data_IF_194776779464
#
_entry.id   IF_194776779464
#
_cell.length_a   1.000
_cell.length_b   1.000
_cell.length_c   1.000
_cell.angle_alpha   90.00
_cell.angle_beta   90.00
_cell.angle_gamma   90.00
#
_symmetry.space_group_name_H-M   'P 1'
#
loop_
_entity.id
_entity.type
_entity.pdbx_description
1 polymer ?
#
# COMPACT_ATOMS: atom_id res chain seq x y z
N UNK A 1 0.87 25.23 -11.39
CA UNK A 1 -1.04 24.61 -12.32
C UNK A 1 -1.71 24.41 -11.31
N UNK A 2 -2.80 24.61 -11.65
CA UNK A 2 -3.78 24.59 -11.11
C UNK A 2 -4.42 23.52 -11.38
N UNK A 3 -5.05 22.36 -10.01
CA UNK A 3 -5.55 21.35 -10.89
C UNK A 3 -6.93 21.51 -11.19
N UNK A 4 -7.56 21.17 -12.28
CA UNK A 4 -8.63 21.52 -13.28
C UNK A 4 -9.63 20.37 -12.82
N UNK A 5 -11.13 20.92 -13.24
CA UNK A 5 -12.03 19.98 -12.70
C UNK A 5 -12.02 18.59 -12.32
N UNK A 6 -12.41 17.61 -11.22
CA UNK A 6 -12.37 16.17 -11.02
C UNK A 6 -13.02 15.96 -12.10
N UNK A 7 -12.51 14.90 -12.95
CA UNK A 7 -13.09 14.29 -14.14
C UNK A 7 -13.65 13.18 -13.46
N UNK A 8 -14.66 12.23 -14.42
CA UNK A 8 -15.69 10.85 -14.03
C UNK A 8 -14.28 10.00 -13.94
N UNK A 9 -13.02 10.16 -14.60
CA UNK A 9 -12.19 9.22 -14.20
C UNK A 9 -11.07 9.05 -12.91
N UNK A 10 -11.22 10.01 -12.61
CA UNK A 10 -10.33 10.51 -11.15
C UNK A 10 -11.53 9.85 -10.07
N UNK A 11 -12.69 10.09 -10.25
CA UNK A 11 -14.24 10.23 -9.54
C UNK A 11 -14.23 8.48 -8.80
N UNK A 12 -13.85 7.32 -10.53
CA UNK A 12 -14.08 6.48 -10.45
C UNK A 12 -13.29 5.55 -9.97
N UNK A 13 -11.80 5.88 -10.04
CA UNK A 13 -10.43 5.84 -9.51
C UNK A 13 -10.12 6.22 -8.30
N UNK A 14 -10.78 7.11 -7.78
CA UNK A 14 -10.96 7.12 -6.18
C UNK A 14 -11.61 6.52 -5.38
N UNK A 15 -12.54 5.67 -5.71
CA UNK A 15 -13.58 5.01 -5.08
C UNK A 15 -12.81 3.61 -5.48
N UNK A 16 -12.36 2.79 -6.43
CA UNK A 16 -11.47 1.74 -6.63
C UNK A 16 -9.91 1.94 -5.52
N UNK A 17 -9.32 3.00 -5.64
CA UNK A 17 -8.12 3.23 -4.61
C UNK A 17 -9.02 2.71 -2.90
N UNK A 18 -9.86 3.60 -2.39
CA UNK A 18 -10.61 3.68 -1.14
C UNK A 18 -10.83 2.33 -1.14
N UNK A 19 -11.31 1.23 -1.89
CA UNK A 19 -11.95 0.12 -1.83
C UNK A 19 -11.05 -0.73 -2.03
N UNK A 20 -9.52 -0.93 -2.67
CA UNK A 20 -8.61 -1.15 -2.72
C UNK A 20 -7.22 -1.15 -1.28
N UNK A 21 -7.25 -0.05 -0.44
CA UNK A 21 -6.81 0.08 0.70
C UNK A 21 -7.53 -0.92 1.57
N UNK A 22 -8.98 -0.49 1.61
CA UNK A 22 -9.45 -1.36 2.87
C UNK A 22 -9.52 -3.02 2.47
N UNK A 23 -9.45 -3.60 1.07
CA UNK A 23 -9.37 -4.87 0.54
C UNK A 23 -7.75 -5.37 1.52
N UNK A 24 -6.69 -4.59 1.06
CA UNK A 24 -5.52 -5.12 1.47
C UNK A 24 -4.99 -4.89 2.85
N UNK A 25 -5.66 -4.45 3.23
CA UNK A 25 -5.57 -3.80 4.86
C UNK A 25 -6.06 -5.05 5.31
N UNK A 26 -7.16 -5.59 5.41
CA UNK A 26 -7.93 -6.30 6.06
C UNK A 26 -7.27 -7.91 5.23
N UNK A 27 -6.83 -7.98 4.47
CA UNK A 27 -6.40 -9.54 3.53
C UNK A 27 -4.77 -9.36 4.65
N UNK A 28 -3.87 -8.50 4.12
CA UNK A 28 -2.76 -8.83 4.85
C UNK A 28 -2.31 -9.18 6.27
N UNK A 29 -3.63 -7.79 7.18
CA UNK A 29 -4.00 -8.32 8.25
C UNK A 29 -4.50 -9.98 8.91
N UNK A 30 -5.59 -9.94 8.11
CA UNK A 30 -5.83 -11.46 8.12
C UNK A 30 -4.87 -12.69 7.67
N UNK A 31 -4.23 -12.63 6.58
CA UNK A 31 -3.09 -13.84 6.21
C UNK A 31 -1.97 -14.13 7.79
N UNK A 32 -1.79 -12.45 7.85
CA UNK A 32 -0.48 -12.18 8.66
C UNK A 32 -0.19 -12.55 10.15
N UNK A 33 -1.77 -12.35 10.92
CA UNK A 33 -2.48 -13.02 12.32
C UNK A 33 -3.21 -13.65 12.27
N UNK A 34 -4.29 -13.67 11.55
CA UNK A 34 -5.13 -15.15 11.90
C UNK A 34 -4.25 -16.18 11.51
N UNK A 35 -3.76 -16.50 9.84
CA UNK A 35 -3.37 -17.41 9.24
C UNK A 35 -1.88 -17.85 9.51
N UNK A 36 -0.94 -17.30 9.20
CA UNK A 36 0.77 -17.22 9.49
C UNK A 36 1.55 -17.81 11.15
N UNK A 37 0.96 -16.71 11.59
CA UNK A 37 1.47 -16.19 12.77
C UNK A 37 0.88 -17.27 14.04
N UNK A 38 0.08 -18.07 13.61
CA UNK A 38 -0.60 -19.35 14.37
C UNK A 38 0.17 -20.59 14.29
N UNK A 39 1.16 -20.88 13.01
CA UNK A 39 1.82 -21.63 12.63
C UNK A 39 3.39 -21.18 13.41
N UNK A 40 3.79 -20.07 13.37
CA UNK A 40 5.59 -19.91 13.78
C UNK A 40 5.37 -19.92 15.09
N UNK A 41 6.38 -21.01 15.04
CA UNK A 41 6.87 -21.05 16.77
C UNK A 41 8.24 -20.67 16.95
N UNK A 42 8.37 -19.72 17.67
CA UNK A 42 9.50 -18.96 17.82
C UNK A 42 10.80 -19.85 18.25
N UNK A 43 11.88 -19.54 17.82
CA UNK A 43 12.99 -20.54 18.00
C UNK A 43 13.07 -22.51 17.94
N UNK A 44 11.76 -22.57 17.67
CA UNK A 44 11.68 -23.99 17.43
C UNK A 44 11.39 -24.29 16.05
N UNK A 45 11.88 -24.82 14.98
CA UNK A 45 11.89 -25.05 13.58
C UNK A 45 11.08 -26.45 13.28
N UNK A 46 11.30 -27.38 14.28
CA UNK A 46 11.10 -28.88 13.67
C UNK A 46 9.13 -28.24 14.05
N UNK A 47 9.01 -27.81 15.23
CA UNK A 47 7.52 -27.60 15.38
C UNK A 47 6.79 -26.70 14.62
N UNK A 48 7.51 -25.74 13.81
CA UNK A 48 7.11 -24.73 12.80
C UNK A 48 6.84 -25.50 11.39
N UNK A 49 7.73 -26.17 11.06
CA UNK A 49 7.65 -27.17 10.09
C UNK A 49 6.52 -28.47 10.07
N UNK A 50 6.20 -28.98 11.53
CA UNK A 50 4.82 -29.97 11.66
C UNK A 50 3.78 -29.07 11.35
N UNK A 51 3.65 -27.89 11.92
CA UNK A 51 2.59 -27.44 12.26
C UNK A 51 2.05 -26.98 10.62
N UNK A 52 2.87 -26.78 9.63
CA UNK A 52 2.81 -26.06 8.48
C UNK A 52 2.44 -27.65 7.56
N UNK A 53 3.02 -28.39 7.91
CA UNK A 53 2.62 -30.16 7.28
C UNK A 53 1.17 -30.07 7.56
N UNK A 54 0.84 -30.07 9.13
CA UNK A 54 -0.38 -30.61 9.71
C UNK A 54 -1.59 -29.61 9.11
N UNK A 55 -1.23 -28.36 9.07
CA UNK A 55 -2.28 -27.03 8.80
C UNK A 55 -2.10 -26.70 7.49
N UNK A 56 -1.54 -27.88 6.58
CA UNK A 56 -1.09 -27.26 4.78
C UNK A 56 -2.15 -26.43 3.96
N UNK A 57 -3.43 -26.77 4.49
CA UNK A 57 -4.44 -26.08 3.96
C UNK A 57 -4.45 -24.40 4.13
N UNK A 58 -4.57 -24.03 5.94
CA UNK A 58 -4.46 -23.03 6.42
C UNK A 58 -2.67 -22.13 5.67
N UNK A 59 -1.70 -23.34 5.06
CA UNK A 59 -0.38 -22.67 4.88
C UNK A 59 -0.77 -21.74 3.57
N UNK A 60 -1.40 -23.06 2.77
CA UNK A 60 -1.47 -22.48 1.60
C UNK A 60 -2.83 -21.68 1.17
N UNK A 61 -3.72 -21.30 1.67
CA UNK A 61 -4.59 -20.28 1.44
C UNK A 61 -3.80 -18.86 2.61
N UNK A 62 -3.02 -18.75 3.04
CA UNK A 62 -2.21 -17.93 3.66
C UNK A 62 -1.25 -17.31 2.04
N UNK A 63 -0.56 -18.26 1.55
CA UNK A 63 -0.37 -17.70 -0.11
C UNK A 63 -1.19 -17.55 -0.67
N UNK A 64 -2.39 -17.74 -0.97
CA UNK A 64 -3.50 -17.49 -1.60
C UNK A 64 -3.84 -16.05 -1.21
N UNK A 65 -3.59 -15.18 -0.10
CA UNK A 65 -4.13 -14.56 0.31
C UNK A 65 -2.75 -13.33 0.05
N UNK A 66 -1.60 -13.35 0.51
CA UNK A 66 -0.42 -12.48 -0.24
C UNK A 66 -0.86 -12.48 -1.47
N UNK A 67 -0.91 -13.58 -2.59
CA UNK A 67 -1.05 -13.22 -4.00
C UNK A 67 -2.46 -12.25 -4.03
N UNK A 68 -3.52 -12.29 -3.40
CA UNK A 68 -4.25 -11.10 -3.89
C UNK A 68 -4.31 -9.74 -3.18
N UNK A 69 -3.09 -9.80 -1.82
CA UNK A 69 -2.98 -8.79 -1.42
C UNK A 69 -2.17 -8.17 -2.59
N UNK A 70 -0.91 -8.80 -2.67
CA UNK A 70 -0.09 -8.05 -4.67
C UNK A 70 -0.87 -7.61 -5.42
N UNK A 71 -1.92 -8.25 -5.74
CA UNK A 71 -2.98 -8.12 -6.84
C UNK A 71 -3.75 -6.46 -6.62
N UNK A 72 -4.17 -6.50 -5.50
CA UNK A 72 -5.01 -5.38 -4.85
C UNK A 72 -3.73 -4.34 -4.78
N UNK A 73 -2.58 -4.49 -4.65
CA UNK A 73 -1.76 -3.34 -4.50
C UNK A 73 -1.41 -2.75 -5.73
N UNK A 74 -1.63 -3.79 -6.97
CA UNK A 74 -1.36 -3.35 -8.53
C UNK A 74 -2.58 -2.33 -9.02
N UNK A 75 -3.54 -2.75 -8.45
CA UNK A 75 -4.79 -2.32 -8.70
C UNK A 75 -4.97 -0.55 -7.82
N UNK A 76 -4.36 -0.23 -6.72
CA UNK A 76 -4.44 0.41 -5.93
C UNK A 76 -3.16 1.49 -6.98
N UNK A 77 -1.96 1.03 -7.14
CA UNK A 77 -1.08 1.79 -7.75
C UNK A 77 -1.80 2.44 -8.82
N UNK A 78 -2.44 2.01 -9.74
CA UNK A 78 -3.38 2.21 -10.41
C UNK A 78 -4.36 3.36 -11.02
N UNK A 79 -5.35 3.07 -9.69
CA UNK A 79 -6.00 4.03 -9.27
C UNK A 79 -5.32 5.40 -8.64
N UNK A 80 -4.21 5.18 -7.87
CA UNK A 80 -3.31 6.21 -7.37
C UNK A 80 -3.03 7.22 -8.60
N UNK A 81 -2.55 6.48 -9.39
CA UNK A 81 -1.86 7.38 -10.68
C UNK A 81 -2.88 7.85 -11.33
N UNK A 82 -3.97 7.60 -11.84
CA UNK A 82 -5.24 8.10 -12.70
C UNK A 82 -5.71 9.34 -11.95
N UNK A 83 -5.41 8.95 -10.24
CA UNK A 83 -6.12 10.43 -9.51
C UNK A 83 -4.59 11.71 -9.50
N UNK A 84 -3.31 11.11 -9.45
CA UNK A 84 -2.56 12.28 -9.19
C UNK A 84 -2.08 12.81 -10.11
N UNK A 85 -1.69 11.46 -11.52
CA UNK A 85 -1.08 12.25 -12.75
C UNK A 85 -1.70 13.86 -13.13
N UNK A 86 -2.85 14.25 -13.36
CA UNK A 86 -2.70 15.61 -13.25
C UNK A 86 -2.78 16.67 -12.79
N UNK A 87 -2.12 16.16 -11.12
CA UNK A 87 -1.31 17.08 -10.49
C UNK A 87 0.16 17.25 -10.88
N UNK A 88 0.82 16.20 -11.06
CA UNK A 88 2.25 15.91 -10.99
C UNK A 88 2.23 14.75 -12.06
N UNK A 89 2.57 14.29 -13.02
CA UNK A 89 2.62 13.55 -14.00
C UNK A 89 3.79 12.88 -13.35
N UNK A 90 5.45 13.01 -13.48
CA UNK A 90 6.77 12.21 -13.36
C UNK A 90 6.77 11.82 -11.96
N UNK A 91 6.30 13.08 -10.84
CA UNK A 91 5.76 12.21 -9.22
C UNK A 91 5.06 11.12 -9.35
N UNK A 92 3.80 11.24 -10.16
CA UNK A 92 2.41 9.89 -9.85
C UNK A 92 3.23 9.07 -10.58
N UNK A 93 4.14 9.20 -11.44
CA UNK A 93 5.04 7.78 -12.30
C UNK A 93 6.06 6.74 -11.38
N UNK A 94 6.46 8.07 -10.31
CA UNK A 94 7.47 7.66 -9.44
C UNK A 94 6.62 6.91 -8.22
N UNK A 95 6.10 7.14 -7.88
CA UNK A 95 4.79 7.16 -6.72
C UNK A 95 4.36 5.34 -7.31
N UNK A 96 3.85 5.60 -8.20
CA UNK A 96 3.51 4.29 -8.67
C UNK A 96 4.46 3.16 -9.26
N UNK A 97 6.00 3.33 -9.42
CA UNK A 97 6.84 2.95 -9.94
C UNK A 97 7.47 1.87 -8.60
N UNK A 98 7.52 2.99 -7.57
CA UNK A 98 7.64 2.15 -6.16
C UNK A 98 6.72 1.27 -5.32
N UNK A 99 5.43 1.80 -5.71
CA UNK A 99 4.37 1.15 -5.30
C UNK A 99 4.30 -1.06 -5.88
N UNK A 100 4.78 -0.45 -7.53
CA UNK A 100 4.91 -1.79 -8.05
C UNK A 100 6.37 -2.82 -7.68
N UNK A 101 7.23 -1.85 -7.62
CA UNK A 101 8.64 -2.97 -6.31
C UNK A 101 7.68 -3.23 -5.58
N UNK A 102 7.22 -2.77 -4.40
CA UNK A 102 6.76 -3.14 -3.20
C UNK A 102 5.74 -4.15 -3.57
N UNK A 103 4.77 -3.93 -4.55
CA UNK A 103 3.89 -5.27 -4.78
C UNK A 103 4.43 -6.52 -5.35
N UNK A 104 5.46 -6.49 -5.91
CA UNK A 104 6.62 -7.60 -6.62
C UNK A 104 7.13 -8.58 -5.21
N UNK A 105 7.45 -7.54 -4.61
CA UNK A 105 8.65 -8.25 -3.42
C UNK A 105 7.28 -8.51 -2.60
N UNK A 106 5.53 -8.84 -2.40
CA UNK A 106 4.50 -9.75 -1.98
C UNK A 106 5.04 -11.02 -3.03
N UNK A 107 4.68 -10.78 -3.87
CA UNK A 107 5.10 -11.79 -5.24
C UNK A 107 6.00 -12.46 -4.76
N UNK A 108 6.87 -12.25 -4.65
CA UNK A 108 8.45 -12.98 -4.36
C UNK A 108 8.21 -13.92 -2.75
N UNK A 109 7.31 -13.05 -1.63
CA UNK A 109 7.32 -13.79 -0.32
C UNK A 109 6.04 -14.86 -0.54
N UNK A 110 5.25 -14.70 -1.78
CA UNK A 110 4.17 -15.76 -1.82
C UNK A 110 4.78 -17.21 -2.34
N UNK A 111 6.02 -16.75 -3.22
CA UNK A 111 6.86 -17.79 -3.84
C UNK A 111 7.90 -18.25 -2.72
N UNK A 112 8.10 -17.56 -2.08
CA UNK A 112 9.03 -18.29 -0.79
C UNK A 112 8.00 -19.04 0.09
N UNK A 113 6.66 -18.73 0.70
CA UNK A 113 6.45 -19.83 1.37
C UNK A 113 5.96 -21.08 0.73
N UNK A 114 5.34 -20.74 -0.50
CA UNK A 114 5.69 -22.12 -1.53
C UNK A 114 6.97 -22.79 -1.20
N UNK A 115 7.79 -22.36 -1.20
CA UNK A 115 9.04 -22.67 -1.75
C UNK A 115 9.31 -23.76 -0.19
N UNK A 116 9.07 -22.90 0.93
CA UNK A 116 8.93 -23.87 2.28
C UNK A 116 7.88 -25.15 2.13
N UNK A 117 6.56 -24.69 1.85
CA UNK A 117 5.98 -26.27 1.64
C UNK A 117 6.64 -26.83 0.54
N UNK A 118 7.23 -26.67 -0.36
CA UNK A 118 7.84 -27.78 -0.97
C UNK A 118 8.61 -28.78 -0.88
N UNK A 119 10.26 -28.01 0.20
CA UNK A 119 10.35 -28.82 1.30
C UNK A 119 10.41 -29.63 2.22
N UNK A 120 8.90 -29.04 2.95
CA UNK A 120 8.72 -30.21 3.54
C UNK A 120 7.53 -30.81 3.15
N UNK A 121 7.53 -31.22 1.62
CA UNK A 121 6.29 -32.43 1.30
C UNK A 121 7.18 -33.77 0.50
N UNK A 122 6.08 -34.35 0.45
CA UNK A 122 6.58 -35.61 0.27
C UNK A 122 7.15 -36.34 -1.51
N UNK A 123 7.66 -35.22 -1.75
CA UNK A 123 8.37 -35.96 -3.40
C UNK A 123 9.68 -36.70 -3.33
N UNK A 124 9.31 -37.49 -4.42
CA UNK A 124 10.65 -38.28 -4.07
C UNK A 124 11.95 -37.86 -4.05
N UNK A 125 12.17 -37.19 -5.05
CA UNK A 125 13.56 -36.11 -5.13
C UNK A 125 13.99 -35.96 -3.54
N UNK A 126 12.82 -35.23 -2.71
CA UNK A 126 13.51 -34.94 -1.58
C UNK A 126 13.69 -35.90 -0.72
N UNK A 127 13.60 -37.38 -0.56
CA UNK A 127 13.67 -38.28 0.33
C UNK A 127 15.37 -38.77 0.04
N UNK A 128 16.07 -38.01 -0.71
CA UNK A 128 17.51 -38.27 -0.80
C UNK A 128 18.52 -36.83 0.81
N UNK A 129 17.22 -36.61 1.15
CA UNK A 129 18.15 -35.43 2.13
C UNK A 129 17.59 -36.32 3.59
N UNK A 130 17.84 -35.59 4.87
CA UNK A 130 17.91 -36.07 5.81
C UNK A 130 16.28 -34.78 6.17
N UNK A 131 15.22 -35.48 6.78
CA UNK A 131 14.36 -34.56 7.60
C UNK A 131 14.67 -33.12 8.04
N UNK A 132 15.68 -33.15 8.50
CA UNK A 132 16.35 -31.96 9.78
C UNK A 132 16.75 -31.37 8.62
N UNK A 133 17.46 -31.61 7.50
CA UNK A 133 18.04 -30.44 6.77
C UNK A 133 16.72 -29.79 5.80
N UNK A 134 15.71 -30.41 5.59
CA UNK A 134 14.86 -29.61 4.62
C UNK A 134 13.91 -29.03 5.78
N UNK A 135 13.75 -29.36 7.40
CA UNK A 135 12.63 -28.43 7.78
C UNK A 135 14.32 -27.40 7.93
N UNK A 136 15.58 -27.09 8.57
CA UNK A 136 16.39 -25.71 7.59
C UNK A 136 16.04 -25.31 6.76
N UNK A 137 16.16 -25.88 5.85
CA UNK A 137 15.97 -25.36 4.33
C UNK A 137 14.52 -24.44 4.51
N UNK A 138 13.58 -25.29 4.62
CA UNK A 138 12.21 -24.40 4.88
C UNK A 138 12.11 -23.33 5.41
N UNK A 139 12.84 -22.63 6.73
CA UNK A 139 13.33 -22.23 7.50
C UNK A 139 14.05 -20.92 6.90
N UNK A 140 14.87 -21.03 6.46
CA UNK A 140 15.38 -20.16 5.15
C UNK A 140 14.29 -19.36 4.66
N UNK A 141 13.64 -20.26 3.47
CA UNK A 141 12.63 -19.52 2.78
C UNK A 141 11.53 -18.40 3.51
N UNK A 142 11.39 -18.96 4.44
CA UNK A 142 10.53 -18.62 6.01
C UNK A 142 10.81 -17.30 6.53
N UNK A 143 12.44 -17.21 6.64
CA UNK A 143 13.16 -16.31 6.80
C UNK A 143 12.82 -14.93 5.50
N UNK A 144 13.79 -15.57 4.43
CA UNK A 144 13.30 -14.47 2.94
C UNK A 144 12.14 -13.80 3.25
N UNK A 145 10.49 -14.15 4.12
CA UNK A 145 9.42 -13.24 3.71
C UNK A 145 10.01 -12.14 4.44
N UNK A 146 10.75 -12.13 6.11
CA UNK A 146 10.62 -11.07 5.92
C UNK A 146 12.15 -10.23 5.19
N UNK A 147 12.61 -10.78 5.11
CA UNK A 147 13.61 -10.06 4.36
C UNK A 147 12.98 -9.12 3.20
N UNK A 148 12.25 -9.99 2.43
CA UNK A 148 11.48 -8.96 1.30
C UNK A 148 10.42 -8.17 1.96
N UNK A 149 9.83 -8.10 3.54
CA UNK A 149 8.87 -6.87 3.62
C UNK A 149 10.06 -6.26 3.96
N UNK A 150 11.06 -5.89 4.98
CA UNK A 150 12.20 -5.15 4.91
C UNK A 150 12.67 -4.15 3.96
N UNK A 151 12.63 -5.01 2.85
CA UNK A 151 13.56 -4.35 1.85
C UNK A 151 12.17 -3.90 0.90
N UNK A 152 11.17 -3.67 1.11
CA UNK A 152 10.04 -3.55 1.07
C UNK A 152 9.36 -2.35 1.18
N UNK A 153 9.67 -2.01 2.59
CA UNK A 153 9.28 -0.88 2.95
C UNK A 153 9.89 0.51 2.95
N UNK A 154 11.06 0.20 2.17
CA UNK A 154 11.63 1.86 1.86
C UNK A 154 10.79 2.07 0.55
N UNK A 155 10.42 1.09 -0.16
CA UNK A 155 9.45 1.37 -1.70
C UNK A 155 8.10 1.66 -1.24
N UNK A 156 7.36 0.93 -0.33
CA UNK A 156 6.37 1.00 0.23
C UNK A 156 6.01 2.58 0.67
N UNK A 157 7.04 3.04 1.17
CA UNK A 157 7.35 4.40 2.43
C UNK A 157 7.39 5.32 1.52
N UNK A 158 8.25 5.36 0.41
CA UNK A 158 8.60 6.66 -1.13
C UNK A 158 7.11 6.34 -1.70
N UNK A 159 6.70 5.42 -2.03
CA UNK A 159 5.31 5.47 -3.00
C UNK A 159 4.31 6.23 -2.06
N UNK A 160 4.01 5.77 -0.79
CA UNK A 160 2.78 7.01 0.21
C UNK A 160 3.80 8.40 0.34
N UNK A 161 4.65 8.69 0.55
CA UNK A 161 4.99 10.26 0.56
C UNK A 161 5.00 10.56 -0.69
N UNK A 162 5.25 10.28 -1.56
CA UNK A 162 4.78 10.74 -2.58
C UNK A 162 3.64 11.23 -3.02
N UNK A 163 2.73 10.42 -3.02
CA UNK A 163 1.42 10.28 -3.22
C UNK A 163 0.42 11.09 -2.33
N UNK A 164 0.73 11.11 -0.62
CA UNK A 164 0.65 12.05 -0.15
C UNK A 164 1.25 13.73 -0.56
N UNK A 165 2.45 13.90 -0.68
CA UNK A 165 3.18 15.09 -1.13
C UNK A 165 1.67 15.85 -2.19
N UNK A 166 1.84 14.92 -2.95
CA UNK A 166 0.84 15.08 -3.90
C UNK A 166 -0.79 15.37 -4.11
N UNK A 167 -1.31 14.29 -3.00
CA UNK A 167 -2.66 14.94 -2.48
C UNK A 167 -2.05 16.43 -1.17
N UNK A 168 -1.19 16.89 -0.63
CA UNK A 168 -1.28 17.95 -0.24
C UNK A 168 -0.86 18.77 -1.14
N UNK A 169 -0.54 18.66 -2.13
CA UNK A 169 -0.47 19.84 -3.24
C UNK A 169 -1.69 20.14 -4.17
N UNK A 170 -2.70 18.87 -4.55
CA UNK A 170 -4.07 19.35 -5.15
C UNK A 170 -4.46 19.38 -3.93
N UNK A 171 -4.57 19.62 -2.45
CA UNK A 171 -5.99 19.74 -1.85
C UNK A 171 -7.19 18.86 -2.37
N UNK A 172 -6.64 17.65 -2.91
CA UNK A 172 -7.97 16.52 -2.93
C UNK A 172 -8.64 15.55 -1.78
N UNK A 173 -7.81 16.32 -0.44
CA UNK A 173 -8.13 15.30 0.25
C UNK A 173 -7.80 16.32 1.21
N UNK A 174 -8.32 16.93 2.80
CA UNK A 174 -7.81 17.05 3.76
C UNK A 174 -6.51 17.38 3.99
N UNK A 175 -5.77 18.92 4.15
CA UNK A 175 -4.53 18.81 4.08
C UNK A 175 -3.77 18.50 5.94
N UNK A 176 -4.70 17.97 6.82
CA UNK A 176 -4.07 17.24 8.09
C UNK A 176 -3.94 15.85 7.41
N UNK A 177 -4.97 15.26 6.81
CA UNK A 177 -4.66 13.94 6.60
C UNK A 177 -3.72 13.85 5.42
N UNK A 178 -3.25 14.42 4.23
CA UNK A 178 -2.18 14.36 3.51
C UNK A 178 -0.90 14.77 4.18
N UNK A 179 -0.79 15.68 5.14
CA UNK A 179 0.55 16.00 5.84
C UNK A 179 0.46 14.95 7.04
N UNK A 180 -0.06 13.92 7.67
CA UNK A 180 -0.30 13.41 8.52
C UNK A 180 -0.04 11.67 7.92
N UNK A 181 -0.04 11.80 6.26
CA UNK A 181 0.45 11.03 5.58
C UNK A 181 2.08 11.20 4.59
N UNK A 182 2.61 12.12 4.40
CA UNK A 182 3.90 12.83 4.27
C UNK A 182 4.59 12.52 5.41
N UNK A 183 4.35 12.97 6.57
CA UNK A 183 5.28 12.93 8.00
C UNK A 183 5.46 10.56 8.33
N UNK A 184 4.48 10.18 8.67
CA UNK A 184 4.20 8.90 8.74
C UNK A 184 4.83 8.39 7.90
N UNK A 185 5.00 8.44 6.60
CA UNK A 185 5.53 7.86 5.79
C UNK A 185 7.02 8.18 5.92
N UNK A 186 7.90 9.64 5.79
CA UNK A 186 8.42 9.83 5.44
C UNK A 186 9.46 9.07 6.87
N UNK A 187 8.99 9.15 8.50
CA UNK A 187 9.42 8.78 9.49
C UNK A 187 9.83 6.80 9.47
N UNK A 188 8.59 6.31 8.38
CA UNK A 188 8.52 5.25 7.93
C UNK A 188 10.20 4.40 7.07
N UNK A 189 10.44 5.87 5.83
CA UNK A 189 11.38 5.73 5.30
C UNK A 189 12.31 5.40 6.13
N UNK A 190 12.70 6.83 7.00
CA UNK A 190 13.99 6.56 7.55
C UNK A 190 14.13 5.58 8.91
N UNK A 191 13.23 5.13 9.10
CA UNK A 191 12.90 3.66 9.97
C UNK A 191 13.45 2.40 9.28
N UNK A 192 12.79 2.24 8.32
CA UNK A 192 13.46 1.13 7.70
C UNK A 192 14.88 1.22 6.72
N UNK A 193 15.46 2.22 6.33
CA UNK A 193 16.83 2.15 6.29
C UNK A 193 17.68 2.07 7.51
N UNK A 194 17.41 2.86 8.56
CA UNK A 194 18.27 2.37 9.80
C UNK A 194 17.88 1.05 10.10
N UNK A 195 17.06 0.41 10.06
CA UNK A 195 16.80 -1.13 10.10
C UNK A 195 17.43 -1.89 9.45
N UNK A 196 17.56 -1.36 8.34
CA UNK A 196 18.62 -2.69 7.14
C UNK A 196 19.56 -2.03 7.64
N UNK A 197 20.56 -0.90 7.80
CA UNK A 197 21.66 -0.66 8.18
C UNK A 197 22.24 -1.78 9.74
N UNK A 198 21.14 -1.14 10.53
CA UNK A 198 21.29 -1.64 12.49
C UNK A 198 20.26 -2.06 12.18
N UNK A 199 20.32 -3.83 12.65
CA UNK A 199 18.85 -4.70 12.71
C UNK A 199 18.61 -4.67 14.21
N UNK A 200 19.79 -4.46 15.07
CA UNK A 200 18.91 -4.22 16.58
C UNK A 200 18.19 -2.85 16.87
N UNK A 201 18.31 -1.79 15.73
CA UNK A 201 17.42 -0.78 16.21
C UNK A 201 15.98 -1.28 16.01
N UNK A 202 15.26 -2.27 15.52
CA UNK A 202 14.28 -3.14 15.99
C UNK A 202 13.66 -3.07 17.71
N UNK A 203 14.82 -3.30 18.40
CA UNK A 203 14.61 -3.22 19.86
C UNK A 203 14.05 -2.02 20.49
N UNK A 204 14.72 -0.84 20.48
CA UNK A 204 14.01 0.10 21.15
C UNK A 204 12.68 1.18 20.17
N UNK A 205 12.99 0.60 18.43
CA UNK A 205 11.85 1.10 17.53
C UNK A 205 11.57 -0.49 16.91
N UNK A 206 10.59 -0.71 17.38
CA UNK A 206 9.69 -2.10 17.25
C UNK A 206 9.14 -1.86 15.51
N UNK A 207 8.57 -2.27 14.38
CA UNK A 207 7.78 -2.26 13.47
C UNK A 207 6.72 -1.56 13.74
N UNK A 208 5.55 -2.03 14.86
CA UNK A 208 4.76 -1.47 14.94
C UNK A 208 4.61 -0.01 15.57
N UNK A 209 6.05 0.28 15.52
CA UNK A 209 5.72 2.10 15.82
C UNK A 209 6.48 3.00 14.50
N UNK A 210 7.15 2.16 13.43
CA UNK A 210 6.96 2.97 12.67
C UNK A 210 6.78 2.43 11.20
N UNK A 211 5.70 1.34 11.04
CA UNK A 211 4.76 0.56 10.18
C UNK A 211 3.05 1.81 10.47
N UNK A 212 3.18 1.03 11.79
CA UNK A 212 1.48 1.57 12.01
C UNK A 212 0.37 2.82 11.83
N UNK A 213 1.91 4.16 12.31
CA UNK A 213 1.65 5.44 11.53
C UNK A 213 0.66 5.41 10.59
N UNK A 214 1.61 4.81 9.19
CA UNK A 214 1.48 5.17 7.77
C UNK A 214 0.11 3.81 7.53
N UNK A 215 -0.24 2.84 8.39
CA UNK A 215 -1.26 1.93 8.44
C UNK A 215 -2.64 2.75 8.56
N UNK A 216 -2.32 3.47 9.96
CA UNK A 216 -3.47 4.25 10.41
C UNK A 216 -4.05 5.02 9.17
N UNK A 217 -2.57 5.83 8.51
CA UNK A 217 -2.88 6.69 7.43
C UNK A 217 -3.54 6.05 6.20
N UNK A 218 -3.34 5.18 5.76
CA UNK A 218 -3.91 4.24 4.75
C UNK A 218 -5.01 3.93 4.76
N UNK A 219 -5.75 3.41 5.96
CA UNK A 219 -7.05 3.16 6.34
C UNK A 219 -7.78 4.35 6.46
N UNK A 220 -7.66 5.44 6.73
CA UNK A 220 -8.30 6.90 6.64
C UNK A 220 -8.24 7.57 5.76
N UNK A 221 -7.01 7.37 4.63
CA UNK A 221 -7.25 7.54 3.30
C UNK A 221 -8.28 7.02 2.59
N UNK A 222 -8.31 5.39 2.57
CA UNK A 222 -8.95 4.58 2.19
C UNK A 222 -10.74 5.07 2.10
N UNK A 223 -10.86 5.18 3.77
CA UNK A 223 -12.13 5.64 4.07
C UNK A 223 -12.66 6.68 3.54
N UNK A 224 -11.53 8.07 3.54
CA UNK A 224 -12.12 9.07 2.86
C UNK A 224 -11.94 8.88 1.47
N UNK A 225 -11.56 8.31 0.85
CA UNK A 225 -11.60 8.12 -0.80
C UNK A 225 -12.93 7.93 -1.04
N UNK A 226 -13.23 6.63 -0.76
CA UNK A 226 -14.61 5.83 -0.48
C UNK A 226 -15.94 6.52 0.13
N UNK A 227 -15.78 7.22 1.09
CA UNK A 227 -16.90 8.00 1.78
C UNK A 227 -16.99 9.25 0.83
N UNK A 228 -15.87 9.99 0.88
CA UNK A 228 -15.62 11.83 0.66
C UNK A 228 -15.52 11.82 -0.77
N UNK A 229 -14.19 11.05 -1.56
CA UNK A 229 -13.84 11.24 -2.77
C UNK A 229 -13.41 12.33 -2.51
N UNK A 230 -12.65 12.74 -3.64
CA UNK A 230 -11.94 13.47 -3.84
C UNK A 230 -12.70 15.29 -3.76
N UNK A 231 -11.84 16.16 -3.05
CA UNK A 231 -12.62 17.86 -3.18
C UNK A 231 -12.27 18.41 -4.50
N UNK A 232 -12.95 19.15 -4.79
CA UNK A 232 -12.65 20.01 -6.26
C UNK A 232 -11.87 20.80 -5.17
N UNK A 233 -10.40 21.81 -6.07
CA UNK A 233 -9.43 22.33 -6.40
C UNK A 233 -9.67 23.75 -6.07
N UNK A 234 -9.17 24.12 -5.31
CA UNK A 234 -10.06 25.93 -4.70
C UNK A 234 -10.25 26.61 -6.08
N UNK A 235 -9.82 26.53 -7.58
CA UNK A 235 -9.67 27.29 -8.34
C UNK A 235 -10.85 27.65 -9.11
N UNK A 236 -12.31 26.38 -9.22
CA UNK A 236 -13.24 26.35 -9.55
C UNK A 236 -14.06 26.85 -9.14
N UNK A 237 -14.16 27.72 -7.54
CA UNK A 237 -15.23 28.44 -6.70
C UNK A 237 -14.52 30.39 -7.57
N UNK A 238 -13.98 30.73 -7.66
CA UNK A 238 -13.56 31.71 -8.39
C UNK A 238 -14.40 32.58 -9.46
N UNK A 239 -14.44 30.90 -10.90
CA UNK A 239 -15.30 31.56 -11.99
C UNK A 239 -16.81 31.36 -12.19
N UNK A 240 -17.02 30.66 -10.68
CA UNK A 240 -18.66 30.73 -10.51
C UNK A 240 -19.38 32.05 -10.02
N UNK A 241 -18.58 33.22 -9.94
CA UNK A 241 -19.20 33.97 -9.26
C UNK A 241 -19.36 35.47 -10.22
N UNK A 242 -18.94 35.27 -11.74
CA UNK A 242 -18.75 36.47 -12.20
C UNK A 242 -19.31 36.27 -13.85
N UNK A 243 -20.21 35.85 -13.80
CA UNK A 243 -21.65 35.96 -14.82
C UNK A 243 -22.78 36.30 -14.39
N UNK A 244 -22.57 38.15 -14.47
CA UNK A 244 -23.38 39.20 -14.11
C UNK A 244 -23.80 39.23 -16.15
N UNK A 245 -24.99 39.14 -16.34
CA UNK A 245 -25.67 39.34 -17.34
C UNK A 245 -25.16 40.93 -17.64
N UNK A 246 -25.28 41.60 -18.80
CA UNK A 246 -24.68 43.07 -19.45
C UNK A 246 -26.17 43.70 -18.95
N UNK A 247 -25.74 44.21 -18.62
CA UNK A 247 -27.27 45.49 -18.15
C UNK A 247 -27.86 46.04 -19.27
N UNK A 248 -28.85 45.90 -19.78
CA UNK A 248 -29.73 46.58 -21.31
C UNK A 248 -29.36 48.11 -20.56
N UNK A 249 -28.66 48.72 -21.20
CA UNK A 249 -28.44 50.46 -21.78
C UNK A 249 -29.91 50.69 -22.67
N UNK A 250 -31.14 50.86 -22.06
CA UNK A 250 -31.65 51.35 -22.22
C UNK A 250 -30.95 53.20 -23.14
N UNK A 251 -31.35 53.15 -24.52
CA UNK A 251 -31.35 54.35 -25.53
C UNK A 251 -32.25 55.12 -25.02
N UNK A 252 -32.54 56.49 -24.58
CA UNK A 252 -33.28 57.51 -24.61
C UNK A 252 -33.22 58.11 -25.58
N UNK A 253 -34.07 58.31 -26.84
CA UNK A 253 -34.30 58.99 -27.93
C UNK A 253 -34.79 60.19 -27.25
N UNK A 254 -34.50 61.16 -27.76
CA UNK A 254 -35.21 62.48 -27.45
C UNK A 254 -35.94 62.82 -28.54
N UNK A 255 -36.77 63.28 -28.62
CA UNK A 255 -37.26 63.63 -29.82
C UNK A 255 -37.20 65.12 -30.26
N UNK A 256 -36.89 66.22 -30.98
CA UNK A 256 -37.03 67.49 -31.76
C UNK A 256 -37.92 68.37 -31.37
#
# INVERSE_FOLDING_TARGET
MTAGAITQSQRTAAKVAGWSFLFTMIVVVFANYGLLNPLMVRGNVAETARNIVVHETQFRVTAVCFLAYSTGVFVLLTALYVILKPVNPGLALAGAIFRFVFASLWLLTTLNLLGALRLLGSASYLQAFEPERLQVLSRLYLAANFDDYYVGLPFFSLAATVCSYLFFKSNYIPKGLALFGVISSAWCVLCAFIYLIFPGFAKPVNPYWFDSPMAIFELALGLWLLFKGLKPGSSGRADAGFSRPPSQRNGLQLPK
#
